data_IF_100288317742
#
_entry.id   IF_100288317742
#
_cell.length_a   1.000
_cell.length_b   1.000
_cell.length_c   1.000
_cell.angle_alpha   90.00
_cell.angle_beta   90.00
_cell.angle_gamma   90.00
#
_symmetry.space_group_name_H-M   'P 1'
#
loop_
_entity.id
_entity.type
_entity.pdbx_description
1 polymer ?
#
# COMPACT_ATOMS: atom_id res chain seq x y z
N UNK A 1 -4.96 2.91 15.89
CA UNK A 1 -4.95 1.89 16.61
C UNK A 1 -3.90 0.96 16.79
N UNK A 2 -3.23 1.13 17.81
CA UNK A 2 -2.49 -0.25 18.49
C UNK A 2 -2.17 -1.40 17.84
N UNK A 3 -1.76 -2.07 17.36
CA UNK A 3 -1.36 -3.90 17.39
C UNK A 3 -2.48 -4.32 18.62
N UNK A 4 -1.92 -4.04 19.38
CA UNK A 4 -2.55 -4.44 20.81
C UNK A 4 -4.06 -4.49 20.92
N UNK A 5 -4.47 -3.10 20.57
CA UNK A 5 -6.06 -2.69 19.77
C UNK A 5 -7.00 -3.63 19.12
N UNK A 6 -5.85 -4.04 18.09
CA UNK A 6 -6.61 -4.55 17.15
C UNK A 6 -7.03 -5.86 17.08
N UNK A 7 -5.65 -6.27 17.80
CA UNK A 7 -6.14 -7.57 18.25
C UNK A 7 -6.98 -8.46 19.56
N UNK A 8 -7.52 -7.12 20.55
CA UNK A 8 -8.55 -6.88 21.47
C UNK A 8 -9.88 -6.85 21.11
N UNK A 9 -9.93 -6.24 19.83
CA UNK A 9 -11.05 -5.80 19.38
C UNK A 9 -11.81 -7.11 18.74
N UNK A 10 -13.02 -7.18 18.50
CA UNK A 10 -13.93 -8.32 17.69
C UNK A 10 -13.93 -7.80 16.06
N UNK A 11 -13.82 -8.74 15.58
CA UNK A 11 -13.77 -8.89 14.28
C UNK A 11 -14.63 -9.57 13.37
N UNK A 12 -14.92 -9.20 12.19
CA UNK A 12 -15.83 -9.83 11.49
C UNK A 12 -15.35 -11.31 10.73
N UNK A 13 -13.94 -10.63 10.36
CA UNK A 13 -12.97 -12.59 9.30
C UNK A 13 -12.35 -12.80 10.41
N UNK A 14 -11.82 -13.66 10.50
CA UNK A 14 -11.16 -14.77 11.06
C UNK A 14 -9.19 -14.40 10.45
N UNK A 15 -9.04 -14.02 9.56
CA UNK A 15 -7.86 -14.39 8.56
C UNK A 15 -7.83 -12.95 8.08
N UNK A 16 -6.28 -12.41 8.35
CA UNK A 16 -5.85 -11.03 8.18
C UNK A 16 -4.55 -11.29 7.21
N UNK A 17 -4.48 -10.56 6.30
CA UNK A 17 -3.28 -10.38 5.81
C UNK A 17 -2.27 -9.26 6.52
N UNK A 18 -1.70 -9.59 7.26
CA UNK A 18 -0.66 -8.55 8.10
C UNK A 18 0.43 -7.64 6.99
N UNK A 19 0.46 -6.86 6.84
CA UNK A 19 1.32 -6.28 6.49
C UNK A 19 2.36 -5.75 6.98
N UNK A 20 4.05 -6.22 7.17
CA UNK A 20 4.55 -5.83 8.29
C UNK A 20 5.54 -4.29 7.77
N UNK A 21 5.45 -3.92 8.57
CA UNK A 21 5.86 -1.96 8.47
C UNK A 21 7.36 -1.89 8.19
N UNK A 22 7.66 -1.44 6.94
CA UNK A 22 8.97 -0.82 6.68
C UNK A 22 9.32 0.11 7.56
N UNK A 23 10.63 0.11 7.98
CA UNK A 23 10.63 0.94 9.19
C UNK A 23 11.12 2.53 8.59
N UNK A 24 11.39 3.50 9.98
CA UNK A 24 13.06 4.74 9.44
C UNK A 24 14.15 3.68 10.24
N UNK A 25 15.17 3.95 9.22
CA UNK A 25 16.41 3.13 9.60
C UNK A 25 17.12 4.23 10.73
N UNK A 26 16.49 5.21 11.03
CA UNK A 26 17.37 6.32 12.33
C UNK A 26 16.53 5.40 13.77
N UNK A 27 15.67 4.79 13.25
CA UNK A 27 14.71 4.23 14.78
C UNK A 27 15.83 2.80 15.23
N UNK A 28 16.25 2.10 13.92
CA UNK A 28 17.06 1.25 14.34
C UNK A 28 18.30 1.50 14.91
N UNK A 29 18.69 0.56 15.57
CA UNK A 29 20.17 0.50 16.17
C UNK A 29 21.26 -0.10 15.31
N UNK A 30 20.44 -1.07 15.01
CA UNK A 30 21.29 -1.85 14.11
C UNK A 30 20.93 -1.72 12.88
N UNK A 31 21.28 -1.60 11.05
CA UNK A 31 20.72 -1.94 9.67
C UNK A 31 21.06 -3.39 9.91
N UNK A 32 19.63 -4.22 8.93
CA UNK A 32 19.94 -5.14 8.98
C UNK A 32 20.24 -5.37 7.30
N UNK A 33 20.85 -6.56 7.22
CA UNK A 33 21.11 -7.21 5.61
C UNK A 33 19.61 -7.76 5.21
N UNK A 34 19.18 -7.37 3.96
CA UNK A 34 17.78 -7.55 3.76
C UNK A 34 16.40 -7.46 4.16
N UNK A 35 16.77 -6.05 5.60
CA UNK A 35 15.03 -5.15 5.78
C UNK A 35 15.55 -4.13 4.99
N UNK A 36 14.18 -3.62 4.34
CA UNK A 36 13.76 -2.29 3.83
C UNK A 36 13.42 -1.55 4.81
N UNK A 37 13.95 0.33 4.53
CA UNK A 37 13.83 0.99 5.28
C UNK A 37 13.02 2.15 4.32
N UNK A 38 12.01 2.97 5.02
CA UNK A 38 11.84 3.99 4.22
C UNK A 38 12.59 5.33 4.00
N UNK A 39 12.93 5.96 2.47
CA UNK A 39 13.60 6.68 2.14
C UNK A 39 12.96 8.27 2.65
N UNK A 40 11.70 7.79 1.83
CA UNK A 40 10.72 9.45 2.37
C UNK A 40 11.21 10.14 1.54
N UNK A 41 10.02 10.99 1.07
CA UNK A 41 10.03 12.31 -0.09
C UNK A 41 11.49 13.01 0.19
N UNK A 42 11.86 13.26 -0.79
CA UNK A 42 13.12 14.88 -1.16
C UNK A 42 12.28 15.54 0.11
N UNK A 43 13.61 16.20 1.21
CA UNK A 43 13.22 16.90 1.98
C UNK A 43 12.61 18.28 1.68
N UNK A 44 11.37 18.46 1.86
CA UNK A 44 10.80 20.07 1.83
C UNK A 44 11.68 21.37 2.37
N UNK A 45 11.44 22.01 2.26
CA UNK A 45 11.70 23.95 2.82
C UNK A 45 12.12 23.56 4.13
N UNK A 46 11.53 22.99 5.18
CA UNK A 46 11.48 22.85 6.31
C UNK A 46 12.60 21.64 6.48
N UNK A 47 13.07 21.19 5.67
CA UNK A 47 14.07 19.76 5.64
C UNK A 47 13.31 18.52 6.07
N UNK A 48 11.51 18.56 5.91
CA UNK A 48 10.33 17.46 6.28
C UNK A 48 11.00 16.10 5.17
N UNK A 49 10.60 15.34 5.85
CA UNK A 49 10.63 14.24 4.81
C UNK A 49 9.33 13.59 4.68
N UNK A 50 8.41 13.07 3.84
CA UNK A 50 7.16 12.15 4.14
C UNK A 50 7.52 11.09 3.75
N UNK A 51 6.55 10.02 4.41
CA UNK A 51 6.22 8.38 3.56
C UNK A 51 5.11 9.19 2.28
N UNK A 52 5.59 8.15 1.23
CA UNK A 52 4.92 8.10 0.09
C UNK A 52 4.84 6.66 -0.26
N UNK A 53 3.72 6.63 -1.00
CA UNK A 53 3.33 4.82 -1.79
C UNK A 53 3.51 5.66 -3.64
N UNK A 54 3.82 5.11 -4.43
CA UNK A 54 3.80 5.06 -5.55
C UNK A 54 2.80 4.23 -6.03
N UNK A 55 1.73 4.40 -6.92
CA UNK A 55 1.07 3.82 -7.61
C UNK A 55 1.47 3.77 -9.12
N UNK A 56 1.20 2.87 -9.43
CA UNK A 56 1.21 2.70 -11.52
C UNK A 56 0.19 1.65 -12.19
N UNK A 57 -0.72 2.28 -12.70
CA UNK A 57 -1.90 1.76 -13.67
C UNK A 57 -1.22 1.12 -14.93
N UNK A 58 -1.73 0.07 -15.34
CA UNK A 58 -1.23 -0.73 -16.72
C UNK A 58 -2.29 -0.81 -17.63
N UNK A 59 -2.91 -0.70 -18.78
CA UNK A 59 -3.92 -1.51 -19.70
C UNK A 59 -2.89 -2.31 -20.45
N UNK A 60 -3.56 -3.02 -21.11
CA UNK A 60 -2.88 -4.46 -21.94
C UNK A 60 -4.15 -4.29 -23.33
N UNK A 61 -3.22 -4.63 -24.55
CA UNK A 61 -3.93 -4.49 -25.62
C UNK A 61 -3.08 -6.25 -26.53
N UNK A 62 -3.01 -5.93 -27.29
CA UNK A 62 -2.67 -6.96 -28.54
C UNK A 62 -1.35 -6.67 -28.75
N UNK A 63 -0.81 -5.64 -28.49
CA UNK A 63 0.60 -4.93 -28.25
C UNK A 63 1.46 -5.47 -26.89
N UNK A 64 0.53 -5.03 -26.26
CA UNK A 64 1.38 -5.41 -25.33
C UNK A 64 0.60 -4.62 -23.69
N UNK A 65 1.51 -4.49 -23.19
CA UNK A 65 1.59 -3.90 -21.65
C UNK A 65 1.60 -2.44 -21.67
N UNK A 66 0.72 -1.49 -21.00
CA UNK A 66 1.43 -0.02 -21.41
C UNK A 66 0.87 0.93 -19.87
N UNK A 67 1.84 2.09 -19.91
CA UNK A 67 1.52 2.39 -18.24
C UNK A 67 0.36 3.35 -18.62
N UNK A 68 -0.70 3.85 -17.81
CA UNK A 68 -1.78 4.29 -17.88
C UNK A 68 -1.79 5.96 -17.10
N UNK A 69 -1.99 5.23 -15.72
CA UNK A 69 -1.52 6.71 -14.80
C UNK A 69 -0.68 6.38 -13.82
N UNK A 70 0.66 6.81 -13.50
CA UNK A 70 1.41 7.30 -12.23
C UNK A 70 1.58 8.34 -11.63
N UNK A 71 0.96 7.38 -10.13
CA UNK A 71 0.25 8.63 -9.24
C UNK A 71 0.94 8.13 -7.97
N UNK A 72 1.43 9.63 -7.08
CA UNK A 72 1.89 8.96 -5.31
C UNK A 72 1.09 9.99 -4.48
N UNK A 73 1.08 8.85 -3.34
CA UNK A 73 0.11 9.49 -2.67
C UNK A 73 1.15 9.87 -0.72
N UNK A 74 1.24 10.67 -0.59
CA UNK A 74 2.23 11.33 0.67
C UNK A 74 1.18 10.60 1.99
N UNK A 75 1.72 10.46 2.86
CA UNK A 75 1.27 10.43 4.06
C UNK A 75 0.76 12.18 4.65
N UNK A 76 0.07 12.29 5.27
CA UNK A 76 -0.49 13.40 6.82
C UNK A 76 0.64 14.37 7.64
N UNK A 77 1.57 13.49 8.09
CA UNK A 77 2.53 14.44 8.49
C UNK A 77 4.23 13.51 8.43
N UNK A 78 5.43 14.53 8.97
CA UNK A 78 6.48 14.19 8.38
C UNK A 78 6.90 13.23 8.96
N UNK A 79 7.74 12.10 8.40
CA UNK A 79 8.65 11.05 8.90
C UNK A 79 9.23 11.49 9.93
N UNK A 80 9.09 11.34 11.53
CA UNK A 80 10.18 11.97 12.35
C UNK A 80 11.65 11.48 12.55
N UNK A 81 12.48 11.86 12.89
CA UNK A 81 13.50 11.56 13.29
C UNK A 81 14.05 10.17 14.05
N UNK A 82 13.18 10.00 14.98
CA UNK A 82 12.90 9.55 16.81
C UNK A 82 11.30 9.17 16.70
N UNK A 83 11.04 8.25 17.43
CA UNK A 83 10.02 7.40 17.62
C UNK A 83 9.37 8.52 18.40
N UNK A 84 8.43 9.29 18.87
CA UNK A 84 8.26 10.25 19.85
C UNK A 84 7.18 9.52 20.74
N UNK A 85 7.91 9.53 21.99
CA UNK A 85 7.65 8.88 23.35
C UNK A 85 6.62 10.09 23.76
N UNK A 86 5.07 9.71 23.05
CA UNK A 86 4.21 10.36 23.91
C UNK A 86 2.60 9.89 23.50
N UNK A 87 1.89 9.32 24.30
CA UNK A 87 0.59 8.87 24.09
C UNK A 87 -0.40 9.39 23.08
N UNK A 88 -0.31 10.84 22.30
CA UNK A 88 -0.70 11.13 21.05
C UNK A 88 -0.02 10.66 19.61
N UNK A 89 0.98 9.87 20.25
CA UNK A 89 1.74 10.07 19.05
C UNK A 89 0.50 8.45 18.26
N UNK A 90 0.25 8.84 16.72
CA UNK A 90 -0.16 7.84 15.85
C UNK A 90 0.49 7.75 14.78
N UNK A 91 1.09 6.44 14.67
CA UNK A 91 1.57 6.23 13.39
C UNK A 91 1.51 5.98 12.36
N UNK A 92 -0.05 5.94 11.82
CA UNK A 92 -0.88 5.98 11.13
C UNK A 92 -0.91 7.16 10.07
N UNK A 93 -0.94 8.61 10.99
CA UNK A 93 -0.54 10.09 10.62
C UNK A 93 0.83 9.77 9.44
N UNK A 94 1.77 9.16 9.90
CA UNK A 94 2.97 8.73 9.25
C UNK A 94 3.37 7.66 8.26
N UNK A 95 2.64 6.97 8.29
CA UNK A 95 3.01 5.37 7.60
C UNK A 95 1.65 5.49 6.51
N UNK A 96 0.50 5.59 6.93
CA UNK A 96 -1.03 5.58 6.57
C UNK A 96 -0.85 6.83 5.02
N UNK A 97 -0.83 6.48 4.00
CA UNK A 97 -1.05 6.88 2.87
C UNK A 97 -2.54 7.24 2.10
N UNK A 98 -3.17 6.69 2.55
CA UNK A 98 -4.85 6.55 2.55
C UNK A 98 -5.52 8.07 2.37
N UNK A 99 -6.00 8.33 1.25
CA UNK A 99 -6.35 9.81 1.18
C UNK A 99 -7.91 9.74 1.79
N UNK A 100 -8.93 8.60 1.90
CA UNK A 100 -10.08 8.65 2.78
C UNK A 100 -9.86 8.83 4.16
N UNK A 101 -10.47 10.09 4.52
CA UNK A 101 -10.09 11.02 5.85
C UNK A 101 -11.47 10.71 6.28
N UNK A 102 -11.90 10.32 7.56
CA UNK A 102 -13.20 10.53 8.86
C UNK A 102 -13.09 11.90 9.31
N UNK A 103 -13.74 13.00 8.67
CA UNK A 103 -14.63 13.74 9.27
C UNK A 103 -15.74 13.80 9.66
N UNK A 104 -15.93 13.73 11.01
CA UNK A 104 -17.31 14.20 11.87
C UNK A 104 -18.31 13.37 11.11
N UNK A 105 -18.11 11.45 11.41
CA UNK A 105 -18.94 10.85 10.97
C UNK A 105 -18.98 10.82 9.26
N UNK A 106 -18.29 11.96 8.49
CA UNK A 106 -18.40 11.31 6.89
C UNK A 106 -17.31 11.53 6.42
N UNK A 107 -16.88 10.63 5.23
CA UNK A 107 -15.68 10.37 4.49
C UNK A 107 -15.60 11.73 3.50
N UNK A 108 -14.35 11.98 4.04
CA UNK A 108 -13.63 13.42 2.82
C UNK A 108 -12.52 12.42 2.36
N UNK A 109 -12.31 13.64 1.40
CA UNK A 109 -11.14 13.18 0.45
C UNK A 109 -9.37 14.50 0.91
N UNK A 110 -8.36 14.12 0.91
CA UNK A 110 -7.26 14.49 1.13
C UNK A 110 -6.60 15.16 -0.73
N UNK A 111 -6.97 15.73 -1.55
CA UNK A 111 -6.70 15.34 -2.98
C UNK A 111 -5.24 16.34 -2.69
N UNK A 112 -4.81 17.50 -1.53
CA UNK A 112 -3.57 17.69 -1.70
C UNK A 112 -2.17 16.94 -1.52
N UNK A 113 -2.55 15.31 -1.02
CA UNK A 113 -1.92 14.94 -1.16
C UNK A 113 -0.99 13.89 -1.80
N UNK A 114 -2.33 13.89 -3.15
CA UNK A 114 -1.95 13.59 -4.76
C UNK A 114 -1.01 14.07 -5.56
N UNK A 115 0.13 13.39 -5.79
CA UNK A 115 1.13 13.85 -6.47
C UNK A 115 1.05 13.03 -7.95
N UNK A 116 0.64 13.66 -9.21
CA UNK A 116 0.86 13.01 -10.30
C UNK A 116 2.14 13.24 -11.47
N UNK A 117 1.92 12.30 -11.86
CA UNK A 117 3.53 12.59 -12.77
C UNK A 117 3.36 13.65 -13.71
N UNK A 118 2.29 13.90 -14.30
CA UNK A 118 2.25 15.38 -14.54
C UNK A 118 2.50 16.87 -13.84
N UNK A 119 2.28 16.86 -12.63
CA UNK A 119 2.97 17.86 -11.81
C UNK A 119 3.84 18.02 -11.49
N UNK A 120 4.89 19.22 -11.30
CA UNK A 120 6.00 19.82 -10.91
C UNK A 120 6.43 19.17 -9.79
N UNK A 121 5.90 19.12 -8.73
CA UNK A 121 5.89 18.47 -8.02
C UNK A 121 6.27 17.11 -8.09
N UNK A 122 6.03 16.20 -8.64
CA UNK A 122 6.54 14.72 -8.61
C UNK A 122 7.98 14.59 -8.61
N UNK A 123 8.98 15.64 -8.88
CA UNK A 123 10.15 15.96 -8.35
C UNK A 123 10.33 15.31 -7.38
N UNK A 124 9.83 15.82 -6.05
CA UNK A 124 9.61 15.72 -4.87
C UNK A 124 9.52 14.05 -4.28
N UNK A 125 8.92 13.31 -4.89
CA UNK A 125 8.83 11.51 -4.57
C UNK A 125 10.00 11.55 -4.48
N UNK A 126 11.46 11.89 -5.45
CA UNK A 126 12.90 11.42 -5.08
C UNK A 126 12.87 9.72 -5.73
N UNK A 127 12.06 9.68 -6.77
CA UNK A 127 12.13 8.50 -7.91
C UNK A 127 13.05 9.20 -8.78
N UNK A 128 13.61 7.98 -9.53
CA UNK A 128 14.36 8.07 -11.15
C UNK A 128 13.95 7.38 -11.67
N UNK A 129 14.24 7.31 -12.85
CA UNK A 129 13.53 6.09 -14.32
C UNK A 129 13.66 4.95 -13.82
N UNK A 130 14.19 4.78 -12.91
CA UNK A 130 14.81 3.22 -12.68
C UNK A 130 13.95 2.78 -11.89
N UNK A 131 13.79 3.39 -10.83
CA UNK A 131 12.55 2.59 -9.87
C UNK A 131 10.87 3.03 -10.74
N UNK A 132 11.15 3.79 -11.80
CA UNK A 132 9.72 3.82 -12.04
C UNK A 132 9.63 2.60 -13.30
N UNK A 133 10.45 2.10 -13.83
CA UNK A 133 10.82 0.78 -15.24
C UNK A 133 10.55 -0.40 -13.49
N UNK A 134 10.88 -0.67 -12.50
CA UNK A 134 10.73 -1.30 -11.74
C UNK A 134 9.49 -1.41 -11.40
N UNK A 135 9.10 -0.14 -10.55
CA UNK A 135 7.66 -0.43 -10.79
C UNK A 135 6.48 -0.80 -10.96
N UNK A 136 6.69 -0.76 -12.64
CA UNK A 136 6.29 -0.87 -14.47
C UNK A 136 6.04 -2.79 -14.17
N UNK A 137 7.30 -2.96 -14.16
CA UNK A 137 7.51 -4.59 -14.49
C UNK A 137 6.78 -5.21 -13.14
N UNK A 138 7.06 -4.65 -12.09
CA UNK A 138 6.21 -5.21 -10.23
C UNK A 138 4.76 -5.26 -10.76
N UNK A 139 4.38 -3.93 -11.49
CA UNK A 139 2.37 -4.09 -11.82
C UNK A 139 2.62 -4.79 -12.87
N UNK A 140 2.76 -4.86 -13.69
CA UNK A 140 2.82 -6.10 -15.63
C UNK A 140 3.06 -7.37 -14.25
N UNK A 141 3.59 -7.72 -13.46
CA UNK A 141 3.92 -9.26 -13.13
C UNK A 141 2.96 -9.43 -12.19
N UNK A 142 2.62 -8.44 -11.46
CA UNK A 142 1.19 -8.62 -10.12
C UNK A 142 0.02 -9.13 -11.15
N UNK A 143 0.02 -8.03 -12.38
CA UNK A 143 -1.67 -8.15 -12.84
C UNK A 143 -1.59 -9.54 -13.95
N UNK A 144 -0.01 -9.95 -13.79
CA UNK A 144 0.17 -11.61 -14.50
C UNK A 144 -0.73 -12.58 -13.38
N UNK A 145 0.39 -12.75 -12.64
CA UNK A 145 -0.10 -13.69 -11.22
C UNK A 145 -1.57 -13.58 -11.00
N UNK A 146 -2.10 -11.95 -10.96
CA UNK A 146 -3.81 -12.07 -10.62
C UNK A 146 -4.50 -13.43 -11.85
N UNK A 147 -3.88 -12.74 -13.30
CA UNK A 147 -4.62 -13.43 -14.09
C UNK A 147 -4.64 -15.11 -13.89
N UNK A 148 -3.24 -15.12 -14.03
CA UNK A 148 -3.17 -16.60 -13.74
C UNK A 148 -3.83 -17.20 -12.51
N UNK A 149 -4.17 -16.74 -11.49
CA UNK A 149 -4.76 -17.06 -10.54
C UNK A 149 -6.27 -17.39 -10.55
N UNK A 150 -6.69 -16.42 -11.19
CA UNK A 150 -7.93 -16.44 -11.61
C UNK A 150 -8.47 -17.64 -12.73
N UNK A 151 -7.10 -18.15 -13.65
CA UNK A 151 -7.37 -18.69 -14.69
C UNK A 151 -7.50 -20.52 -14.21
N UNK A 152 -6.97 -20.81 -12.92
CA UNK A 152 -6.49 -21.78 -12.00
C UNK A 152 -7.59 -22.10 -11.23
N UNK A 153 -8.56 -20.67 -10.77
CA UNK A 153 -10.00 -20.83 -10.02
C UNK A 153 -11.29 -21.03 -10.71
N UNK A 154 -10.72 -20.94 -12.30
CA UNK A 154 -11.73 -21.59 -13.08
C UNK A 154 -11.91 -22.67 -14.14
N UNK A 155 -12.61 -23.73 -13.49
CA UNK A 155 -11.72 -24.57 -14.70
C UNK A 155 -13.19 -25.00 -15.04
N UNK A 156 -13.11 -24.77 -16.17
CA UNK A 156 -14.14 -25.14 -17.22
C UNK A 156 -15.40 -23.74 -17.32
N UNK A 157 -14.66 -22.65 -16.98
CA UNK A 157 -16.06 -21.99 -16.80
C UNK A 157 -16.53 -22.18 -15.29
N UNK A 158 -16.34 -23.23 -14.68
CA UNK A 158 -17.07 -22.94 -12.67
C UNK A 158 -16.04 -22.73 -12.13
N UNK A 159 -16.60 -21.73 -11.25
CA UNK A 159 -15.54 -21.32 -9.88
C UNK A 159 -15.05 -22.68 -9.07
N UNK A 160 -13.51 -23.08 -9.01
CA UNK A 160 -13.41 -24.23 -7.69
C UNK A 160 -13.18 -23.60 -6.47
N UNK A 161 -14.39 -23.82 -5.71
CA UNK A 161 -14.81 -23.84 -4.53
C UNK A 161 -13.63 -24.12 -3.95
N UNK A 162 -13.52 -25.52 -4.01
CA UNK A 162 -12.63 -26.68 -3.20
C UNK A 162 -11.26 -26.28 -2.96
N UNK A 163 -10.55 -25.77 -4.20
CA UNK A 163 -9.35 -24.63 -4.38
C UNK A 163 -9.58 -23.07 -3.84
N UNK A 164 -10.29 -22.69 -3.62
CA UNK A 164 -10.51 -20.97 -3.17
C UNK A 164 -10.39 -21.34 -1.75
N UNK A 165 -11.31 -22.34 -0.94
CA UNK A 165 -11.44 -22.58 0.49
C UNK A 165 -9.93 -22.94 0.81
N UNK A 166 -8.79 -24.05 0.29
CA UNK A 166 -7.33 -24.11 0.03
C UNK A 166 -6.73 -22.66 0.69
N UNK A 167 -6.86 -21.82 -0.41
CA UNK A 167 -6.35 -20.66 -0.35
C UNK A 167 -6.38 -19.72 0.49
N UNK A 168 -7.77 -19.45 1.03
CA UNK A 168 -8.18 -18.47 1.96
C UNK A 168 -9.12 -19.35 2.79
N UNK A 169 -8.69 -19.72 3.85
CA UNK A 169 -9.55 -20.52 4.78
C UNK A 169 -10.27 -19.61 5.86
N UNK A 170 -11.17 -18.89 5.61
CA UNK A 170 -12.00 -18.03 6.13
C UNK A 170 -13.36 -18.26 5.92
N UNK A 171 -14.10 -18.85 7.11
CA UNK A 171 -15.51 -19.06 6.70
C UNK A 171 -16.69 -18.43 6.46
N UNK A 172 -16.23 -17.02 7.30
CA UNK A 172 -17.00 -15.85 7.22
C UNK A 172 -17.09 -15.42 5.91
N UNK A 173 -16.17 -15.24 5.18
CA UNK A 173 -15.84 -14.37 4.13
C UNK A 173 -16.23 -15.47 2.62
N UNK A 174 -15.96 -17.08 3.08
CA UNK A 174 -16.54 -17.98 1.97
C UNK A 174 -17.97 -17.88 2.14
N UNK A 175 -18.71 -18.08 3.14
CA UNK A 175 -20.12 -17.80 3.65
C UNK A 175 -20.79 -16.41 2.59
N UNK A 176 -20.28 -15.54 2.64
CA UNK A 176 -20.33 -14.16 1.34
C UNK A 176 -20.44 -14.07 0.53
N UNK A 177 -19.74 -15.56 -0.22
CA UNK A 177 -19.44 -15.78 -1.66
C UNK A 177 -20.55 -16.50 -2.43
N UNK A 178 -20.98 -17.38 -1.37
CA UNK A 178 -22.25 -18.47 -1.56
C UNK A 178 -23.89 -18.12 -1.93
N UNK A 179 -23.61 -16.28 -1.79
CA UNK A 179 -24.98 -15.86 -1.39
C UNK A 179 -25.61 -15.50 -2.78
#
# INVERSE_FOLDING_TARGET
MAVVEFFDSSHHYEKFIVQSLVENASWSTKLHPGKFYHIGTVPDRHNQTFINDLRMMVSADETGFHPVVIVSRRAHKPLPAYIPNNSKWNSWEVFGTNISVKLDSKWTREYDRIITIDQKEFDIIGLGIDDLIDAYVQTVLSVIAIDKMCQKLLVNNEFNFELYRTLNPDDVLLGELLI
#
